data_IF_421841634906
#
_entry.id   IF_421841634906
#
_cell.length_a   1.000
_cell.length_b   1.000
_cell.length_c   1.000
_cell.angle_alpha   90.00
_cell.angle_beta   90.00
_cell.angle_gamma   90.00
#
_symmetry.space_group_name_H-M   'P 1'
#
loop_
_entity.id
_entity.type
_entity.pdbx_description
1 polymer ?
#
# COMPACT_ATOMS: atom_id res chain seq x y z
N UNK A 1 0.02 20.71 11.70
CA UNK A 1 0.53 19.35 10.87
C UNK A 1 0.04 18.30 12.35
N UNK A 2 0.72 18.95 13.50
CA UNK A 2 0.90 18.01 15.07
C UNK A 2 -0.76 17.50 15.32
N UNK A 3 -1.24 18.90 15.20
CA UNK A 3 -2.75 18.73 15.86
C UNK A 3 -3.59 17.96 14.93
N UNK A 4 -3.40 18.01 13.64
CA UNK A 4 -4.06 16.72 12.78
C UNK A 4 -3.79 15.13 13.19
N UNK A 5 -2.52 14.89 13.32
CA UNK A 5 -2.04 13.52 13.88
C UNK A 5 -2.41 13.41 15.10
N UNK A 6 -2.60 14.53 16.22
CA UNK A 6 -3.55 14.29 17.54
C UNK A 6 -4.86 13.87 17.48
N UNK A 7 -5.55 14.76 16.92
CA UNK A 7 -6.97 14.81 16.44
C UNK A 7 -6.92 12.76 15.23
N UNK A 8 -6.38 12.88 14.52
CA UNK A 8 -6.55 11.62 13.86
C UNK A 8 -5.92 10.53 15.21
N UNK A 9 -5.10 10.46 16.45
CA UNK A 9 -4.82 9.70 17.04
C UNK A 9 -6.32 9.16 18.28
N UNK A 10 -6.84 10.59 18.45
CA UNK A 10 -7.67 10.54 19.04
C UNK A 10 -9.34 9.68 18.58
N UNK A 11 -9.27 10.22 17.53
CA UNK A 11 -10.49 9.45 16.38
C UNK A 11 -10.11 8.21 16.16
N UNK A 12 -9.04 7.32 16.13
CA UNK A 12 -8.93 6.42 15.70
C UNK A 12 -8.44 5.41 17.38
N UNK A 13 -8.14 5.81 18.26
CA UNK A 13 -8.59 5.32 19.77
C UNK A 13 -6.52 4.67 19.60
N UNK A 14 -5.87 5.29 18.89
CA UNK A 14 -4.24 4.77 19.60
C UNK A 14 -3.45 6.27 19.76
N UNK A 15 -2.08 5.65 20.02
CA UNK A 15 -1.31 6.92 20.17
C UNK A 15 -0.71 7.65 19.09
N UNK A 16 -0.54 8.64 19.33
CA UNK A 16 -0.26 9.49 18.40
C UNK A 16 1.09 9.34 18.08
N UNK A 17 1.78 9.01 16.98
CA UNK A 17 3.11 8.60 16.33
C UNK A 17 3.60 9.44 16.10
N UNK A 18 4.95 9.12 16.00
CA UNK A 18 6.16 10.52 16.11
C UNK A 18 5.74 10.74 14.32
N UNK A 19 5.75 12.21 14.22
CA UNK A 19 5.72 12.05 12.64
C UNK A 19 7.09 12.83 12.04
N UNK A 20 8.02 12.93 10.89
CA UNK A 20 8.98 13.09 9.75
C UNK A 20 8.50 13.80 9.28
N UNK A 21 8.98 14.74 8.76
CA UNK A 21 9.20 15.67 7.32
C UNK A 21 10.13 15.45 6.59
N UNK A 22 9.95 14.37 5.34
CA UNK A 22 10.86 13.84 4.14
C UNK A 22 10.65 15.40 3.01
N UNK A 23 11.92 15.45 2.58
CA UNK A 23 12.25 16.97 2.04
C UNK A 23 12.40 16.57 0.29
N UNK A 24 11.04 16.13 0.37
CA UNK A 24 10.38 15.79 -1.40
C UNK A 24 9.36 16.94 -1.40
N UNK A 25 9.09 17.25 -2.49
CA UNK A 25 8.19 17.97 -3.72
C UNK A 25 7.31 17.38 -3.47
N UNK A 26 7.14 16.28 -3.82
CA UNK A 26 5.67 15.56 -4.10
C UNK A 26 4.72 15.20 -2.77
N UNK A 27 3.64 14.89 -3.43
CA UNK A 27 2.50 14.81 -2.52
C UNK A 27 2.67 13.47 -1.58
N UNK A 28 3.02 13.19 -0.90
CA UNK A 28 2.91 11.85 0.29
C UNK A 28 2.89 11.69 1.14
N UNK A 29 2.50 10.34 1.37
CA UNK A 29 2.85 10.59 3.30
C UNK A 29 2.63 8.85 3.19
N UNK A 30 3.54 8.23 4.56
CA UNK A 30 3.38 6.72 4.99
C UNK A 30 3.54 6.65 6.41
N UNK A 31 2.84 5.63 6.92
CA UNK A 31 3.04 5.05 8.06
C UNK A 31 4.29 3.43 8.13
N UNK A 32 5.14 3.96 9.19
CA UNK A 32 6.30 2.71 9.36
C UNK A 32 6.16 2.35 10.64
N UNK A 33 6.21 0.81 11.32
CA UNK A 33 6.54 0.78 12.43
C UNK A 33 6.10 -1.18 12.55
N UNK A 34 6.53 -1.14 13.89
CA UNK A 34 6.84 -3.12 13.81
C UNK A 34 5.60 -2.99 14.68
N UNK A 35 4.97 -1.83 15.39
CA UNK A 35 3.85 -2.30 16.63
C UNK A 35 3.20 -0.76 16.35
N UNK A 36 1.82 -0.63 16.79
CA UNK A 36 1.44 0.65 17.04
C UNK A 36 1.87 1.23 17.84
N UNK A 37 2.63 0.90 19.00
CA UNK A 37 3.36 1.94 19.71
C UNK A 37 4.55 2.55 19.46
N UNK A 38 5.22 1.68 18.49
CA UNK A 38 6.59 2.70 17.76
C UNK A 38 6.21 2.77 16.25
N UNK A 39 4.95 3.21 16.18
CA UNK A 39 4.41 3.78 14.16
C UNK A 39 4.97 5.44 13.84
N UNK A 40 5.37 5.49 13.33
CA UNK A 40 5.86 6.37 12.84
C UNK A 40 5.17 7.46 11.66
N UNK A 41 4.50 8.59 11.14
CA UNK A 41 4.10 8.71 10.09
C UNK A 41 5.21 9.95 9.22
N UNK A 42 5.73 9.47 7.93
CA UNK A 42 6.64 10.34 7.51
C UNK A 42 5.39 11.25 6.14
N UNK A 43 5.50 12.42 6.39
CA UNK A 43 4.99 13.05 5.54
C UNK A 43 5.88 13.86 4.36
N UNK A 44 5.92 14.16 2.97
CA UNK A 44 6.65 15.20 2.60
C UNK A 44 6.55 15.93 2.43
N UNK A 45 7.55 17.19 2.17
CA UNK A 45 7.21 18.75 1.74
C UNK A 45 6.09 19.37 1.17
N UNK A 46 5.96 18.74 0.17
CA UNK A 46 4.96 18.52 -1.25
C UNK A 46 3.32 18.74 -0.44
N UNK A 47 3.45 17.55 0.00
CA UNK A 47 1.93 17.18 0.91
C UNK A 47 1.67 18.53 1.96
N UNK A 48 3.03 18.95 3.04
CA UNK A 48 2.72 20.18 3.57
C UNK A 48 2.52 21.52 3.00
N UNK A 49 2.81 21.62 1.33
CA UNK A 49 3.22 22.64 0.42
C UNK A 49 1.60 22.95 -0.20
N UNK A 50 0.94 21.47 -1.17
CA UNK A 50 0.11 21.16 -1.90
C UNK A 50 -0.86 21.29 -1.56
N UNK A 51 -1.37 20.24 -0.30
CA UNK A 51 -2.26 20.07 0.68
C UNK A 51 -3.15 21.52 1.32
N UNK A 52 -4.55 21.19 1.39
CA UNK A 52 -5.12 22.17 2.36
C UNK A 52 -4.96 21.10 3.91
N UNK A 53 -5.96 21.73 4.78
CA UNK A 53 -5.60 21.43 6.23
C UNK A 53 -6.68 19.69 6.03
N UNK A 54 -7.60 20.37 5.71
CA UNK A 54 -8.97 19.27 5.65
C UNK A 54 -8.05 18.01 4.30
N UNK A 55 -7.75 17.86 3.52
CA UNK A 55 -7.06 17.37 2.59
C UNK A 55 -5.49 16.70 3.25
N UNK A 56 -4.85 16.77 4.17
CA UNK A 56 -3.57 16.77 4.83
C UNK A 56 -4.65 15.34 5.77
N UNK A 57 -5.52 15.95 6.66
CA UNK A 57 -6.44 15.31 7.56
C UNK A 57 -6.98 13.78 7.17
N UNK A 58 -7.56 13.80 5.47
CA UNK A 58 -7.73 12.87 4.83
C UNK A 58 -6.86 12.04 4.55
N UNK A 59 -5.67 12.43 4.13
CA UNK A 59 -4.67 11.21 4.14
C UNK A 59 -3.64 10.78 5.26
N UNK A 60 -3.90 11.52 6.12
CA UNK A 60 -3.38 10.85 7.68
C UNK A 60 -4.09 9.92 7.74
N UNK A 61 -5.18 10.71 7.84
CA UNK A 61 -6.42 9.27 8.76
C UNK A 61 -6.16 8.08 7.86
N UNK A 62 -6.19 8.15 6.45
CA UNK A 62 -5.39 7.12 5.68
C UNK A 62 -4.62 6.48 5.98
N UNK A 63 -3.69 6.69 6.68
CA UNK A 63 -2.26 6.18 6.88
C UNK A 63 -2.36 5.29 8.65
N UNK A 64 -3.15 6.18 8.82
CA UNK A 64 -3.91 5.72 10.36
C UNK A 64 -4.23 4.27 10.74
N UNK A 65 -5.36 4.07 9.46
CA UNK A 65 -5.33 2.18 9.22
C UNK A 65 -4.47 2.02 9.08
N UNK A 66 -2.70 2.03 9.04
CA UNK A 66 -1.87 0.90 8.68
C UNK A 66 -1.74 1.05 10.08
N UNK A 67 -1.73 1.35 10.77
CA UNK A 67 -0.88 1.62 12.52
C UNK A 67 -2.58 0.53 13.22
N UNK A 68 -3.54 0.88 12.86
CA UNK A 68 -5.17 0.37 13.81
C UNK A 68 -5.48 -0.78 13.28
N UNK A 69 -5.32 -1.23 12.00
CA UNK A 69 -6.04 -2.82 11.73
C UNK A 69 -4.96 -3.85 11.63
N UNK A 70 -3.57 -3.54 11.87
CA UNK A 70 -3.10 -4.11 12.05
C UNK A 70 -2.36 -5.61 10.56
N UNK A 71 -2.69 -4.61 9.76
CA UNK A 71 -2.53 -4.58 8.18
C UNK A 71 -1.10 -5.37 7.87
N UNK A 72 -0.30 -4.91 8.70
CA UNK A 72 1.45 -5.51 8.43
C UNK A 72 1.39 -7.16 8.78
N UNK A 73 0.54 -7.64 9.72
CA UNK A 73 0.01 -8.80 10.02
C UNK A 73 0.14 -9.99 9.10
N UNK A 74 -1.19 -9.42 8.34
CA UNK A 74 -1.80 -10.26 7.20
C UNK A 74 -0.26 -10.53 6.00
N UNK A 75 -0.41 -9.07 5.52
CA UNK A 75 0.81 -8.89 4.83
C UNK A 75 1.90 -9.64 5.20
N UNK A 76 2.80 -9.53 6.36
CA UNK A 76 3.85 -10.51 6.88
C UNK A 76 3.47 -12.27 6.57
N UNK A 77 2.58 -12.40 7.07
CA UNK A 77 1.99 -13.90 6.21
C UNK A 77 1.62 -14.49 4.98
N UNK A 78 1.07 -13.59 4.00
CA UNK A 78 1.03 -13.67 3.02
C UNK A 78 2.45 -13.50 2.56
N UNK A 79 3.58 -12.97 2.65
CA UNK A 79 4.86 -13.21 2.57
C UNK A 79 5.51 -14.10 2.79
N UNK A 80 5.17 -14.82 3.92
CA UNK A 80 6.04 -16.22 4.64
C UNK A 80 5.21 -17.07 3.64
N UNK A 81 3.90 -17.24 2.97
CA UNK A 81 3.69 -18.04 2.89
C UNK A 81 4.14 -18.39 0.86
N UNK A 82 4.32 -16.94 0.64
CA UNK A 82 5.02 -16.98 -0.51
C UNK A 82 6.08 -17.52 -0.72
N UNK A 83 7.18 -16.65 0.07
CA UNK A 83 8.60 -17.52 0.33
C UNK A 83 8.38 -18.53 0.58
N UNK A 84 7.91 -19.30 1.40
CA UNK A 84 7.74 -20.95 1.34
C UNK A 84 7.55 -22.03 0.24
N UNK A 85 6.65 -21.13 -0.24
CA UNK A 85 5.82 -21.46 -1.53
C UNK A 85 7.12 -21.91 -2.74
N UNK A 86 7.89 -20.78 -3.00
CA UNK A 86 9.55 -20.18 -3.65
C UNK A 86 10.22 -21.49 -3.31
N UNK A 87 10.51 -21.74 -1.96
CA UNK A 87 11.52 -22.22 -1.88
C UNK A 87 10.89 -23.89 -1.66
N UNK A 88 9.82 -23.95 -1.60
CA UNK A 88 9.34 -25.50 -2.52
C UNK A 88 10.00 -25.77 -3.54
N UNK A 89 9.28 -24.83 -4.64
CA UNK A 89 9.51 -24.81 -5.64
C UNK A 89 10.97 -25.07 -6.18
N UNK A 90 12.24 -23.79 -5.48
CA UNK A 90 13.30 -24.46 -5.85
C UNK A 90 13.82 -25.49 -5.27
N UNK A 91 13.73 -26.23 -4.40
CA UNK A 91 14.01 -27.26 -3.71
C UNK A 91 13.86 -28.31 -4.46
N UNK A 92 12.82 -28.11 -5.27
CA UNK A 92 12.32 -29.74 -6.21
C UNK A 92 13.10 -29.46 -7.38
N UNK A 93 13.50 -28.40 -7.98
CA UNK A 93 14.54 -28.11 -8.91
C UNK A 93 16.20 -28.19 -8.81
N UNK A 94 16.10 -28.34 -7.46
CA UNK A 94 17.71 -28.80 -7.42
C UNK A 94 18.55 -29.98 -8.18
N UNK A 95 19.68 -29.90 -9.02
CA UNK A 95 19.95 -30.53 -9.33
C UNK A 95 20.53 -32.18 -8.77
N UNK A 96 19.42 -33.24 -8.59
CA UNK A 96 19.55 -34.53 -8.11
C UNK A 96 20.51 -35.68 -8.81
N UNK A 97 21.85 -35.75 -7.99
CA UNK A 97 22.90 -36.86 -8.94
C UNK A 97 22.30 -38.13 -9.41
N UNK A 98 22.86 -38.53 -10.49
CA UNK A 98 22.82 -39.17 -11.36
C UNK A 98 22.31 -40.68 -11.04
N UNK A 99 22.75 -41.05 -9.30
CA UNK A 99 22.28 -41.71 -8.68
C UNK A 99 21.11 -41.82 -7.98
N UNK A 100 20.29 -41.16 -8.06
CA UNK A 100 19.01 -41.13 -7.48
C UNK A 100 17.98 -41.69 -7.80
N UNK A 101 16.99 -42.04 -7.10
CA UNK A 101 16.06 -43.35 -8.29
C UNK A 101 14.62 -42.04 -8.75
N UNK A 102 14.02 -42.81 -9.77
CA UNK A 102 13.20 -42.15 -10.66
C UNK A 102 11.78 -41.25 -9.33
N UNK A 103 11.80 -42.22 -8.15
CA UNK A 103 10.71 -41.55 -7.19
C UNK A 103 10.85 -40.03 -7.08
N UNK A 104 12.45 -40.11 -7.03
CA UNK A 104 12.72 -38.28 -5.91
C UNK A 104 12.92 -37.66 -7.00
N UNK A 105 13.28 -37.92 -8.44
CA UNK A 105 13.24 -37.07 -9.62
C UNK A 105 11.45 -36.48 -9.54
N UNK A 106 10.72 -37.11 -10.04
CA UNK A 106 9.49 -37.36 -9.14
C UNK A 106 8.67 -36.58 -8.67
N UNK A 107 9.15 -36.68 -7.41
CA UNK A 107 9.00 -36.21 -6.17
C UNK A 107 9.60 -34.22 -6.52
N UNK A 108 10.52 -34.29 -6.86
CA UNK A 108 11.28 -32.99 -7.36
C UNK A 108 10.15 -31.94 -8.23
N UNK A 109 10.45 -33.12 -9.29
CA UNK A 109 8.90 -32.10 -10.79
C UNK A 109 7.43 -31.83 -9.63
N UNK A 110 7.06 -32.78 -8.88
CA UNK A 110 6.04 -32.45 -8.34
C UNK A 110 5.95 -31.27 -6.98
N UNK A 111 7.06 -30.91 -6.39
CA UNK A 111 7.51 -29.34 -5.48
C UNK A 111 8.00 -28.44 -6.17
N UNK A 112 8.20 -28.59 -7.29
CA UNK A 112 8.29 -27.58 -8.41
C UNK A 112 7.40 -27.00 -9.05
N UNK A 113 6.99 -27.99 -9.46
CA UNK A 113 4.95 -28.03 -10.37
C UNK A 113 3.83 -26.76 -9.29
N UNK A 114 4.38 -27.63 -8.11
CA UNK A 114 3.20 -27.20 -6.75
C UNK A 114 3.59 -25.83 -5.98
N UNK A 115 5.42 -25.33 -5.91
CA UNK A 115 5.84 -24.54 -5.56
C UNK A 115 5.24 -23.12 -6.25
N UNK A 116 5.89 -23.27 -7.44
CA UNK A 116 5.68 -22.20 -8.82
C UNK A 116 4.59 -21.82 -8.19
N UNK A 117 3.32 -22.97 -9.43
CA UNK A 117 1.91 -22.76 -9.23
C UNK A 117 1.02 -22.02 -8.07
N UNK A 118 1.61 -22.54 -7.01
CA UNK A 118 0.93 -21.88 -5.75
C UNK A 118 1.73 -20.59 -5.52
N UNK A 119 3.06 -20.38 -5.90
CA UNK A 119 2.94 -18.80 -5.77
C UNK A 119 2.67 -17.94 -6.54
N UNK A 120 2.00 -18.21 -7.56
CA UNK A 120 1.05 -17.86 -8.73
C UNK A 120 0.19 -17.18 -7.71
N UNK A 121 -0.80 -18.22 -7.69
CA UNK A 121 -2.09 -18.22 -7.33
C UNK A 121 -1.98 -17.17 -6.14
N UNK A 122 -1.20 -17.16 -4.91
CA UNK A 122 -0.54 -16.83 -3.79
C UNK A 122 -0.92 -15.04 -4.32
N UNK A 123 0.10 -14.63 -4.98
CA UNK A 123 0.41 -13.34 -5.47
C UNK A 123 -0.98 -12.78 -6.05
N UNK A 124 -2.00 -13.58 -6.59
CA UNK A 124 -3.49 -13.26 -7.28
C UNK A 124 -4.03 -12.62 -5.96
N UNK A 125 -4.20 -13.98 -5.21
CA UNK A 125 -4.88 -13.02 -3.58
C UNK A 125 -4.89 -12.17 -3.34
N UNK A 126 -3.14 -11.88 -3.01
CA UNK A 126 -2.21 -11.04 -2.27
C UNK A 126 -2.79 -9.68 -2.90
N UNK A 127 -2.92 -9.47 -4.16
CA UNK A 127 -3.33 -8.45 -5.24
C UNK A 127 -4.43 -7.98 -4.73
N UNK A 128 -5.18 -9.32 -4.62
CA UNK A 128 -6.98 -8.95 -4.65
C UNK A 128 -7.21 -8.49 -3.31
N UNK A 129 -6.92 -9.02 -2.18
CA UNK A 129 -6.57 -8.91 -0.72
C UNK A 129 -6.19 -7.01 -0.39
N UNK A 130 -5.06 -6.89 -0.94
CA UNK A 130 -4.77 -5.41 -1.30
C UNK A 130 -5.59 -4.30 -1.41
N UNK A 131 -6.53 -4.59 -2.59
CA UNK A 131 -7.19 -3.47 -3.04
C UNK A 131 -8.16 -3.42 -2.31
N UNK A 132 -8.67 -4.76 -1.81
CA UNK A 132 -10.22 -5.05 -1.08
C UNK A 132 -9.82 -3.67 0.32
N UNK A 133 -8.48 -3.89 1.04
CA UNK A 133 -8.12 -3.50 2.03
C UNK A 133 -7.90 -2.23 1.50
N UNK A 134 -7.30 -1.39 0.76
CA UNK A 134 -7.29 0.03 0.24
C UNK A 134 -8.46 0.56 0.48
N UNK A 135 -9.94 -0.09 -0.23
CA UNK A 135 -11.05 0.44 0.13
C UNK A 135 -11.67 0.74 1.48
N UNK A 136 -10.99 -0.18 2.28
CA UNK A 136 -11.58 -0.48 4.28
C UNK A 136 -10.64 0.73 4.01
N UNK A 137 -9.31 1.10 3.79
CA UNK A 137 -8.86 2.35 4.14
C UNK A 137 -9.40 3.81 4.02
N UNK A 138 -9.66 3.76 2.81
CA UNK A 138 -10.53 4.90 2.20
C UNK A 138 -12.19 5.02 3.14
N UNK A 139 -12.78 4.31 3.38
CA UNK A 139 -13.54 4.51 4.24
C UNK A 139 -13.50 4.64 5.00
N UNK A 140 -12.24 3.97 6.00
CA UNK A 140 -12.00 4.32 7.38
C UNK A 140 -10.99 5.90 7.89
N UNK A 141 -10.72 5.97 6.51
CA UNK A 141 -10.16 7.86 6.55
C UNK A 141 -11.24 8.48 6.52
N UNK A 142 -12.40 8.68 5.64
CA UNK A 142 -13.65 9.12 5.94
C UNK A 142 -14.24 9.11 7.20
N UNK A 143 -14.63 7.61 7.76
CA UNK A 143 -15.29 7.60 9.01
C UNK A 143 -14.14 8.34 9.88
N UNK A 144 -12.97 8.51 10.21
CA UNK A 144 -12.64 9.44 11.16
C UNK A 144 -12.41 10.97 10.81
N UNK A 145 -12.45 11.59 9.27
CA UNK A 145 -12.44 12.85 9.43
C UNK A 145 -13.86 12.90 9.30
N UNK A 146 -14.40 12.23 8.85
CA UNK A 146 -16.44 12.61 8.84
C UNK A 146 -16.68 13.51 7.66
N UNK A 147 -15.52 13.82 7.09
CA UNK A 147 -15.62 14.23 5.30
C UNK A 147 -15.15 13.32 4.48
N UNK A 148 -16.48 12.91 3.73
CA UNK A 148 -15.49 12.30 2.32
C UNK A 148 -14.61 13.29 1.35
N UNK A 149 -14.72 14.61 1.25
CA UNK A 149 -14.01 15.60 0.62
C UNK A 149 -12.81 16.18 1.00
N UNK A 150 -12.83 15.48 2.10
CA UNK A 150 -11.30 15.85 2.99
C UNK A 150 -9.95 14.83 2.15
N UNK A 151 -10.30 13.12 1.73
CA UNK A 151 -9.75 11.85 1.24
C UNK A 151 -9.88 12.63 -0.45
N UNK A 152 -11.07 12.85 -1.13
CA UNK A 152 -11.07 12.63 -2.47
C UNK A 152 -10.25 13.85 -3.16
N UNK A 153 -10.69 15.23 -2.12
CA UNK A 153 -9.70 16.24 -2.62
C UNK A 153 -8.37 16.14 -2.46
N UNK A 154 -7.78 15.26 -2.02
CA UNK A 154 -6.27 14.75 -1.88
C UNK A 154 -6.59 13.99 -3.11
N UNK A 155 -6.53 12.75 -3.41
CA UNK A 155 -6.44 12.14 -4.43
C UNK A 155 -6.89 13.01 -5.61
N UNK A 156 -7.57 13.38 -5.76
CA UNK A 156 -7.69 14.64 -7.24
C UNK A 156 -6.62 15.20 -7.67
N UNK A 157 -6.15 15.71 -6.27
CA UNK A 157 -4.74 16.86 -6.92
C UNK A 157 -3.66 15.71 -6.42
N UNK A 158 -3.63 14.45 -5.94
CA UNK A 158 -2.63 13.76 -6.51
C UNK A 158 -3.11 13.35 -8.21
N UNK A 159 -3.65 12.96 -8.17
CA UNK A 159 -4.47 12.60 -9.74
C UNK A 159 -3.81 13.63 -11.02
N UNK A 160 -4.35 14.37 -10.77
CA UNK A 160 -3.71 15.86 -11.73
C UNK A 160 -1.90 16.05 -11.84
N UNK A 161 -1.34 15.82 -10.42
CA UNK A 161 -0.69 16.91 -10.31
C UNK A 161 0.55 15.31 -10.86
N UNK A 162 1.34 15.46 -11.87
CA UNK A 162 2.23 14.59 -12.54
C UNK A 162 3.76 14.29 -11.61
N UNK A 163 3.74 15.61 -10.56
CA UNK A 163 4.94 15.25 -9.95
C UNK A 163 4.51 14.17 -8.63
N UNK A 164 3.67 14.15 -8.58
CA UNK A 164 3.03 13.08 -6.89
C UNK A 164 4.51 11.72 -6.67
N UNK A 165 5.17 11.74 -7.76
CA UNK A 165 6.24 10.74 -7.62
C UNK A 165 7.53 10.67 -6.85
N UNK A 166 7.78 9.92 -5.65
CA UNK A 166 8.98 10.48 -4.90
C UNK A 166 9.93 9.53 -6.12
N UNK A 167 10.99 11.02 -6.30
CA UNK A 167 12.41 10.31 -7.02
C UNK A 167 13.21 9.92 -6.41
N UNK A 168 13.46 9.12 -5.21
CA UNK A 168 14.39 9.06 -4.36
C UNK A 168 14.92 7.46 -5.31
N UNK A 169 16.28 7.13 -4.92
CA UNK A 169 16.95 5.96 -5.73
C UNK A 169 16.49 4.96 -5.03
N UNK A 170 16.20 5.00 -4.00
CA UNK A 170 15.23 3.63 -2.86
C UNK A 170 13.93 3.25 -2.80
N UNK A 171 13.11 4.74 -3.66
CA UNK A 171 11.58 4.77 -3.52
C UNK A 171 10.79 3.89 -4.05
N UNK A 172 11.39 2.99 -4.94
CA UNK A 172 11.16 1.45 -5.81
C UNK A 172 11.11 0.51 -5.10
N UNK A 173 11.55 0.19 -3.68
CA UNK A 173 12.16 -0.79 -2.36
C UNK A 173 10.75 -0.46 -1.50
N UNK A 174 9.99 0.89 -1.31
CA UNK A 174 8.92 0.77 -0.44
C UNK A 174 7.74 1.52 -1.02
N UNK A 175 7.36 1.12 -2.48
CA UNK A 175 6.56 1.59 -2.97
C UNK A 175 5.09 1.73 -2.24
N UNK A 176 4.91 -0.03 -1.55
CA UNK A 176 4.21 -0.08 -1.31
C UNK A 176 3.43 0.20 0.42
N UNK A 177 4.27 1.11 0.44
CA UNK A 177 4.14 2.00 1.85
C UNK A 177 3.59 3.66 1.47
N UNK A 178 3.36 3.68 0.08
CA UNK A 178 3.24 5.03 0.02
C UNK A 178 2.12 5.53 -0.36
N UNK A 179 1.67 6.57 0.11
CA UNK A 179 0.20 6.99 -0.13
C UNK A 179 -0.26 7.22 -1.50
N UNK A 180 0.60 8.00 -2.17
CA UNK A 180 0.94 8.52 -4.02
C UNK A 180 1.72 7.75 -4.62
N UNK A 181 1.30 6.62 -5.23
CA UNK A 181 1.96 5.73 -6.06
C UNK A 181 2.22 6.33 -7.43
N UNK A 182 3.25 7.07 -7.22
CA UNK A 182 3.92 7.73 -8.82
C UNK A 182 4.39 7.04 -9.94
N UNK A 183 3.90 5.50 -9.48
CA UNK A 183 4.45 4.66 -10.58
C UNK A 183 3.07 3.42 -11.30
N UNK A 184 2.09 4.67 -11.62
CA UNK A 184 1.27 4.65 -13.07
C UNK A 184 2.27 4.20 -13.98
N UNK A 185 2.73 2.90 -14.40
CA UNK A 185 2.01 2.18 -15.48
C UNK A 185 2.50 0.68 -15.21
N UNK A 186 2.95 0.25 -14.30
CA UNK A 186 4.10 -1.18 -14.61
C UNK A 186 3.06 -2.13 -14.59
N UNK A 187 2.21 -2.08 -13.45
CA UNK A 187 0.97 -3.45 -13.62
C UNK A 187 -0.52 -3.01 -13.37
N UNK A 188 -0.84 -3.26 -14.76
CA UNK A 188 -2.29 -3.08 -15.16
C UNK A 188 -3.03 -4.16 -15.18
N UNK A 189 -3.95 -4.86 -14.41
CA UNK A 189 -4.67 -5.86 -14.11
C UNK A 189 -4.81 -6.31 -13.21
N UNK A 190 -4.57 -7.87 -13.11
CA UNK A 190 -4.72 -9.10 -12.03
C UNK A 190 -3.88 -8.73 -11.07
N UNK A 191 -3.03 -8.36 -10.74
CA UNK A 191 -1.52 -8.11 -10.31
C UNK A 191 -1.35 -6.75 -9.40
N UNK A 192 -2.26 -5.80 -9.73
CA UNK A 192 -2.17 -4.54 -9.24
C UNK A 192 -2.41 -4.51 -7.58
N UNK A 193 -1.26 -4.06 -6.91
CA UNK A 193 -1.53 -4.26 -5.66
C UNK A 193 -2.58 -2.66 -5.19
N UNK A 194 -2.60 -1.79 -5.69
CA UNK A 194 -3.35 -1.01 -5.73
C UNK A 194 -4.76 -0.34 -6.73
N UNK A 195 -5.97 -0.21 -6.50
CA UNK A 195 -6.69 0.01 -6.89
C UNK A 195 -6.61 1.12 -7.82
N UNK A 196 -7.04 1.87 -8.84
CA UNK A 196 -6.89 3.09 -9.74
C UNK A 196 -7.34 4.15 -8.76
N UNK A 197 -7.09 4.90 -9.36
CA UNK A 197 -7.00 6.13 -8.31
C UNK A 197 -8.33 6.92 -8.62
N UNK A 198 -8.92 6.40 -10.10
CA UNK A 198 -10.58 7.07 -10.34
C UNK A 198 -11.33 6.19 -9.96
N UNK A 199 -11.10 4.94 -9.54
CA UNK A 199 -11.86 3.89 -8.49
C UNK A 199 -11.85 4.05 -7.38
N UNK A 200 -10.86 4.81 -6.60
CA UNK A 200 -11.16 5.41 -5.19
C UNK A 200 -11.87 6.50 -5.13
N UNK A 201 -11.72 7.39 -6.09
CA UNK A 201 -12.66 8.69 -6.18
C UNK A 201 -13.94 8.60 -6.24
N UNK A 202 -13.98 7.83 -7.03
CA UNK A 202 -15.60 7.07 -7.43
C UNK A 202 -16.29 6.81 -6.53
N UNK A 203 -15.53 6.08 -5.71
CA UNK A 203 -16.75 5.39 -4.40
C UNK A 203 -16.58 6.30 -3.32
N UNK A 204 -15.49 7.24 -2.82
CA UNK A 204 -15.68 8.39 -1.98
C UNK A 204 -16.75 9.48 -2.29
N UNK A 205 -16.81 9.72 -3.51
CA UNK A 205 -17.20 11.03 -4.17
C UNK A 205 -18.18 10.72 -5.42
N UNK A 206 -19.01 10.01 -5.73
CA UNK A 206 -19.81 9.57 -6.44
C UNK A 206 -20.24 10.53 -7.57
N UNK A 207 -20.26 11.91 -6.83
CA UNK A 207 -20.56 12.87 -7.98
C UNK A 207 -19.32 13.43 -8.89
N UNK A 208 -18.19 12.77 -8.79
CA UNK A 208 -17.05 13.07 -9.49
C UNK A 208 -17.29 12.97 -10.72
N UNK A 209 -16.97 13.95 -12.03
CA UNK A 209 -17.49 14.16 -13.29
C UNK A 209 -16.30 12.88 -14.28
N UNK A 210 -15.00 12.71 -13.36
CA UNK A 210 -13.66 12.07 -14.17
C UNK A 210 -13.04 12.97 -14.28
N UNK A 211 -13.17 14.58 -14.29
CA UNK A 211 -11.85 15.40 -14.47
C UNK A 211 -10.61 15.82 -13.29
N UNK A 212 -9.59 15.68 -13.46
CA UNK A 212 -8.60 15.89 -12.26
C UNK A 212 -8.23 17.93 -12.81
N UNK A 213 -8.32 18.31 -11.49
CA UNK A 213 -7.71 19.74 -11.07
C UNK A 213 -6.61 19.67 -12.06
N UNK A 214 -6.66 20.47 -13.19
CA UNK A 214 -5.28 21.66 -13.92
C UNK A 214 -4.11 22.35 -12.85
N UNK A 215 -4.67 22.90 -12.18
CA UNK A 215 -3.70 23.86 -10.84
C UNK A 215 -4.15 22.72 -9.55
N UNK A 216 -2.80 23.70 -9.37
CA UNK A 216 -2.97 22.59 -7.05
C UNK A 216 -3.71 24.17 -5.94
#
# INVERSE_FOLDING_TARGET
MINIVEEMAIASGVSAPRLYLLPDEGINAFAAGFHSKDAVIGVTQGTISLLTREEMQGVIAHEFRNIYNGDMHLSMQMLAVYGGLITLGLLGGLPIGSKMGVIVVLMGVVLTIGGFTGSFFVRLIEAAVSRQREFLADATAVQYTRDPQSLAGALKKIGGYAGSAICAKKARKYKHLYFATGVSTAMKGWFASHPDLSERIQRIDPQWDGVYPEEL
#
